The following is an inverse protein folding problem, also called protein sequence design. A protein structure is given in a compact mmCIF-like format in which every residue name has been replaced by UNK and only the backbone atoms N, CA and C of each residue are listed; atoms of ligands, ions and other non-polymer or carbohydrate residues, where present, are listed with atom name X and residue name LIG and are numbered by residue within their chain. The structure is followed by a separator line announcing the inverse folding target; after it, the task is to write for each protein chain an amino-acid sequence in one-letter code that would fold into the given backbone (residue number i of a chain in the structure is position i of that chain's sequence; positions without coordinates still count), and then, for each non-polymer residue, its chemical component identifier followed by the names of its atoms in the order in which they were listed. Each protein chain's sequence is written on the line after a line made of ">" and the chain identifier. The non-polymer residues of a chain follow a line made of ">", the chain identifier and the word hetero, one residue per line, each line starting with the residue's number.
data_IF_850022611995
#
_entry.id   IF_850022611995
#
_cell.length_a   1.000
_cell.length_b   1.000
_cell.length_c   1.000
_cell.angle_alpha   90.00
_cell.angle_beta   90.00
_cell.angle_gamma   90.00
#
_symmetry.space_group_name_H-M   'P 1'
#
loop_
_entity.id
_entity.type
_entity.pdbx_description
1 polymer ?
#
# COMPACT_ATOMS: atom_id res chain seq x y z
N UNK A 1 -8.75 -5.07 18.42
CA UNK A 1 -9.24 -4.18 18.61
C UNK A 1 -10.81 -3.88 19.51
N UNK A 2 -10.57 -2.59 19.57
CA UNK A 2 -11.56 -2.18 20.08
C UNK A 2 -13.06 -1.76 19.73
N UNK A 3 -14.16 -1.59 20.54
CA UNK A 3 -15.54 -1.33 19.84
C UNK A 3 -15.41 0.05 19.62
N UNK A 4 -14.35 1.25 20.11
CA UNK A 4 -14.35 2.28 19.26
C UNK A 4 -14.18 2.05 17.90
N UNK A 5 -12.95 1.32 17.68
CA UNK A 5 -12.12 1.38 16.40
C UNK A 5 -13.07 0.64 15.26
N UNK A 6 -13.79 -0.61 15.68
CA UNK A 6 -15.06 -1.11 15.05
C UNK A 6 -16.16 -0.30 14.18
N UNK A 7 -16.32 0.65 15.26
CA UNK A 7 -17.32 2.21 14.97
C UNK A 7 -16.52 2.95 13.68
N UNK A 8 -15.60 3.13 14.06
CA UNK A 8 -14.77 4.01 12.67
C UNK A 8 -14.77 3.28 11.57
N UNK A 9 -14.05 2.60 11.38
CA UNK A 9 -14.29 1.44 10.11
C UNK A 9 -16.09 1.33 9.50
N UNK A 10 -16.88 0.64 10.35
CA UNK A 10 -17.89 1.08 10.18
C UNK A 10 -18.70 2.03 10.25
N UNK A 11 -18.00 3.27 10.10
CA UNK A 11 -18.49 4.81 9.44
C UNK A 11 -18.15 4.71 8.40
N UNK A 12 -16.83 4.76 7.94
CA UNK A 12 -15.95 4.84 7.08
C UNK A 12 -17.02 3.91 5.55
N UNK A 13 -16.78 2.61 6.07
CA UNK A 13 -18.33 1.75 5.13
C UNK A 13 -18.96 2.25 4.87
N UNK A 14 -19.92 2.78 5.61
CA UNK A 14 -21.50 3.39 5.80
C UNK A 14 -21.58 4.85 4.86
N UNK A 15 -20.52 5.61 4.74
CA UNK A 15 -20.41 7.02 4.64
C UNK A 15 -20.31 6.14 3.02
N UNK A 16 -18.82 5.60 2.46
CA UNK A 16 -18.62 4.97 0.96
C UNK A 16 -19.68 4.58 0.35
N UNK A 17 -20.49 3.25 1.37
CA UNK A 17 -22.25 2.83 0.74
C UNK A 17 -22.78 3.86 0.20
N UNK A 18 -23.37 4.63 1.24
CA UNK A 18 -24.12 5.93 1.43
C UNK A 18 -23.57 6.43 0.04
N UNK A 19 -22.56 7.15 -0.62
CA UNK A 19 -22.48 8.04 -0.92
C UNK A 19 -23.27 7.97 -2.48
N UNK A 20 -22.78 6.91 -2.70
CA UNK A 20 -23.90 6.11 -4.14
C UNK A 20 -24.84 5.25 -4.03
N UNK A 21 -25.54 5.89 -2.58
CA UNK A 21 -26.51 4.64 -2.65
C UNK A 21 -26.44 2.87 -2.63
N UNK A 22 -25.64 2.63 -2.53
CA UNK A 22 -25.49 0.95 -2.62
C UNK A 22 -26.29 0.28 -1.64
N UNK A 23 -26.80 -0.99 -2.06
CA UNK A 23 -27.53 -1.80 -1.13
C UNK A 23 -26.49 -2.05 0.02
N UNK A 24 -27.17 -2.53 1.35
CA UNK A 24 -26.42 -2.71 2.20
C UNK A 24 -26.19 -4.00 2.07
N UNK A 25 -25.08 -4.93 2.46
CA UNK A 25 -25.05 -6.33 2.12
C UNK A 25 -24.01 -6.37 3.11
N UNK A 26 -24.14 -7.72 3.75
CA UNK A 26 -23.25 -7.87 4.91
C UNK A 26 -23.11 -9.23 4.45
N UNK A 27 -21.35 -9.86 4.78
CA UNK A 27 -20.93 -11.11 5.03
C UNK A 27 -21.74 -11.56 6.58
N UNK A 28 -21.22 -13.26 6.22
CA UNK A 28 -21.67 -13.87 7.64
C UNK A 28 -20.80 -13.58 8.21
N UNK A 29 -19.84 -12.37 8.75
CA UNK A 29 -19.22 -11.60 9.75
C UNK A 29 -19.46 -10.40 10.50
N UNK A 30 -20.30 -9.84 9.50
CA UNK A 30 -20.82 -8.61 9.67
C UNK A 30 -20.14 -7.56 8.70
N UNK A 31 -19.29 -7.96 8.14
CA UNK A 31 -18.14 -6.62 7.12
C UNK A 31 -19.34 -6.09 5.87
N UNK A 32 -19.07 -5.37 5.78
CA UNK A 32 -20.12 -4.68 4.98
C UNK A 32 -19.09 -4.78 3.39
N UNK A 33 -20.44 -5.15 2.44
CA UNK A 33 -19.76 -5.98 0.87
C UNK A 33 -20.23 -5.58 -0.27
N UNK A 34 -19.93 -5.07 -1.38
CA UNK A 34 -20.43 -4.48 -2.38
C UNK A 34 -21.23 -5.38 -3.09
N UNK A 35 -20.94 -6.48 -2.93
CA UNK A 35 -22.12 -7.68 -3.87
C UNK A 35 -21.90 -8.48 -2.95
N UNK A 36 -23.61 -9.44 -3.17
CA UNK A 36 -23.66 -10.78 -1.92
C UNK A 36 -23.49 -12.13 -2.48
N UNK A 37 -23.03 -12.58 -4.10
CA UNK A 37 -22.34 -13.92 -3.64
C UNK A 37 -21.47 -14.27 -5.26
N UNK A 38 -21.22 -13.48 -6.22
CA UNK A 38 -20.72 -14.20 -7.66
C UNK A 38 -20.04 -12.65 -7.43
N UNK A 39 -18.91 -12.71 -7.44
CA UNK A 39 -17.51 -12.05 -7.61
C UNK A 39 -17.05 -11.74 -9.06
N UNK A 40 -17.72 -10.74 -10.02
CA UNK A 40 -17.20 -11.30 -11.30
C UNK A 40 -16.55 -9.48 -11.50
N UNK A 41 -15.72 -9.47 -12.38
CA UNK A 41 -15.17 -8.35 -12.94
C UNK A 41 -15.85 -7.53 -13.92
N UNK A 42 -16.91 -7.68 -14.04
CA UNK A 42 -17.90 -6.73 -14.75
C UNK A 42 -18.76 -6.21 -13.64
N UNK A 43 -19.25 -6.88 -12.57
CA UNK A 43 -19.64 -5.70 -11.56
C UNK A 43 -19.41 -4.88 -10.95
N UNK A 44 -17.63 -4.95 -10.94
CA UNK A 44 -17.00 -3.98 -10.48
C UNK A 44 -17.18 -2.87 -11.57
N UNK A 45 -16.95 -3.16 -12.69
CA UNK A 45 -17.05 -2.33 -14.06
C UNK A 45 -17.69 -1.22 -13.87
N UNK A 46 -19.07 -2.03 -13.97
CA UNK A 46 -20.54 -1.09 -13.89
C UNK A 46 -21.19 -0.42 -12.94
N UNK A 47 -20.45 -0.97 -11.25
CA UNK A 47 -20.46 -0.31 -10.04
C UNK A 47 -20.14 1.12 -10.14
N UNK A 48 -18.19 0.85 -10.75
CA UNK A 48 -17.46 1.94 -10.42
C UNK A 48 -17.57 3.22 -11.93
N UNK A 49 -18.45 2.50 -12.98
CA UNK A 49 -18.61 2.95 -13.94
C UNK A 49 -17.52 2.99 -14.81
N UNK A 50 -16.57 1.82 -14.81
CA UNK A 50 -15.38 1.80 -16.23
C UNK A 50 -15.70 2.31 -17.63
N UNK A 51 -15.32 2.57 -18.32
CA UNK A 51 -15.74 3.03 -19.59
C UNK A 51 -15.26 1.85 -20.38
N UNK A 52 -15.85 1.47 -21.78
CA UNK A 52 -15.85 0.73 -22.53
C UNK A 52 -14.37 -0.04 -23.16
N UNK A 53 -13.63 1.80 -23.35
CA UNK A 53 -12.63 1.91 -23.87
C UNK A 53 -11.52 1.09 -22.78
N UNK A 54 -11.66 1.54 -21.66
CA UNK A 54 -10.91 0.60 -20.18
C UNK A 54 -11.11 -1.13 -20.00
N UNK A 55 -11.94 -1.33 -20.31
CA UNK A 55 -12.51 -2.92 -20.27
C UNK A 55 -11.23 -3.52 -20.02
N UNK A 56 -10.54 -3.80 -20.75
CA UNK A 56 -9.08 -4.64 -21.27
C UNK A 56 -8.41 -4.61 -20.12
N UNK A 57 -7.91 -3.11 -19.75
CA UNK A 57 -6.95 -2.75 -18.76
C UNK A 57 -7.89 -3.15 -17.32
N UNK A 58 -8.79 -3.05 -17.18
CA UNK A 58 -9.45 -3.09 -15.57
C UNK A 58 -9.51 -4.59 -15.35
N UNK A 59 -9.87 -5.25 -16.82
CA UNK A 59 -10.00 -6.65 -16.56
C UNK A 59 -8.38 -7.55 -16.01
N UNK A 60 -7.80 -7.06 -16.89
CA UNK A 60 -6.17 -7.42 -16.49
C UNK A 60 -5.75 -7.07 -15.30
N UNK A 61 -6.03 -5.77 -14.50
CA UNK A 61 -5.47 -5.42 -13.37
C UNK A 61 -6.18 -6.08 -12.36
N UNK A 62 -7.53 -6.27 -12.60
CA UNK A 62 -8.52 -6.73 -11.72
C UNK A 62 -7.82 -8.08 -11.51
N UNK A 63 -7.88 -9.14 -12.60
CA UNK A 63 -6.94 -9.98 -12.12
C UNK A 63 -5.71 -10.09 -11.66
N UNK A 64 -4.51 -9.34 -12.20
CA UNK A 64 -3.57 -9.47 -11.14
C UNK A 64 -4.02 -9.56 -9.78
N UNK A 65 -4.83 -7.95 -9.37
CA UNK A 65 -5.38 -7.91 -8.01
C UNK A 65 -5.98 -8.87 -6.91
N UNK A 66 -6.34 -10.10 -8.32
CA UNK A 66 -7.38 -11.35 -6.97
C UNK A 66 -6.23 -12.67 -7.04
N UNK A 67 -5.66 -12.57 -8.07
CA UNK A 67 -4.91 -13.83 -8.42
C UNK A 67 -3.35 -14.18 -7.31
N UNK A 68 -3.54 -13.27 -6.42
CA UNK A 68 -2.13 -13.88 -5.58
C UNK A 68 -3.15 -14.69 -4.19
N UNK A 69 -1.93 -14.90 -3.38
CA UNK A 69 -1.54 -16.36 -2.57
C UNK A 69 -2.44 -16.38 -1.44
N UNK A 70 -4.15 -15.39 -1.89
CA UNK A 70 -4.72 -15.65 -0.48
C UNK A 70 -6.50 -15.41 -1.10
N UNK A 71 -7.45 -15.20 -0.36
CA UNK A 71 -8.31 -15.03 -0.85
C UNK A 71 -8.93 -13.74 -0.92
N UNK A 72 -8.21 -13.37 -2.03
CA UNK A 72 -8.06 -11.73 -1.72
C UNK A 72 -9.50 -11.31 -3.37
N UNK A 73 -9.79 -12.09 -4.16
CA UNK A 73 -10.94 -12.40 -4.45
C UNK A 73 -12.25 -11.57 -3.21
N UNK A 74 -12.17 -12.28 -2.45
CA UNK A 74 -13.32 -12.13 -1.01
C UNK A 74 -12.91 -10.72 -0.55
N UNK A 75 -11.67 -10.29 -0.57
CA UNK A 75 -10.92 -9.05 0.30
C UNK A 75 -11.22 -7.87 -0.77
N UNK A 76 -11.54 -8.00 -2.06
CA UNK A 76 -11.87 -7.00 -2.47
C UNK A 76 -13.03 -6.70 -3.09
N UNK A 77 -13.96 -7.44 -2.37
CA UNK A 77 -15.65 -7.08 -2.41
C UNK A 77 -16.16 -6.63 -0.94
N UNK A 78 -15.00 -5.94 -0.18
CA UNK A 78 -15.25 -5.49 1.13
C UNK A 78 -15.30 -3.77 0.68
N UNK A 79 -16.20 -3.08 0.97
CA UNK A 79 -16.31 -1.63 0.92
C UNK A 79 -15.26 -0.86 1.26
N UNK A 80 -14.64 -1.65 2.49
CA UNK A 80 -13.33 -0.60 2.76
C UNK A 80 -12.21 -1.54 2.48
N UNK A 81 -11.79 -2.30 1.02
CA UNK A 81 -10.82 -3.10 0.73
C UNK A 81 -9.80 -2.12 0.20
N UNK A 82 -8.79 -2.23 1.06
CA UNK A 82 -7.48 -1.70 0.55
C UNK A 82 -6.72 -1.65 -0.87
N UNK A 83 -7.29 -3.12 -1.13
CA UNK A 83 -6.76 -3.16 -2.86
C UNK A 83 -7.53 -3.15 -3.92
N UNK A 84 -9.09 -2.09 -3.40
CA UNK A 84 -10.11 -2.09 -4.69
C UNK A 84 -9.69 -0.13 -4.64
N UNK A 85 -9.38 0.07 -3.81
CA UNK A 85 -8.82 1.57 -4.03
C UNK A 85 -7.61 1.98 -5.20
N UNK A 86 -6.28 1.23 -5.25
CA UNK A 86 -5.28 1.35 -5.53
C UNK A 86 -6.21 0.29 -7.27
N UNK A 87 -6.09 -0.60 -6.65
CA UNK A 87 -7.01 -0.85 -8.86
C UNK A 87 -7.96 0.50 -9.32
N UNK A 88 -8.86 0.81 -8.93
CA UNK A 88 -9.72 1.26 -9.42
C UNK A 88 -9.13 3.07 -9.73
N UNK A 89 -8.13 3.39 -9.30
CA UNK A 89 -7.13 4.23 -9.25
C UNK A 89 -5.94 4.54 -10.23
N UNK A 90 -5.28 3.19 -10.34
CA UNK A 90 -4.11 3.25 -11.59
C UNK A 90 -4.65 1.63 -12.32
N UNK A 91 -5.32 1.40 -13.18
CA UNK A 91 -5.96 0.44 -13.81
C UNK A 91 -5.97 0.79 -14.91
N UNK A 92 -6.13 2.29 -15.44
CA UNK A 92 -5.89 3.19 -16.39
C UNK A 92 -4.59 2.45 -17.11
N UNK A 93 -3.93 2.70 -16.06
CA UNK A 93 -2.01 2.69 -16.67
C UNK A 93 -1.77 1.00 -16.50
N UNK A 94 -2.47 0.09 -16.47
CA UNK A 94 -2.23 -1.32 -16.37
C UNK A 94 -1.62 -1.88 -17.89
N UNK A 95 -2.59 -1.35 -18.69
CA UNK A 95 -2.08 -1.08 -20.02
C UNK A 95 -1.82 -0.30 -20.87
N UNK A 96 -0.38 0.07 -21.00
CA UNK A 96 0.26 1.26 -21.65
C UNK A 96 -0.57 1.76 -23.04
N UNK A 97 -1.09 3.07 -22.80
CA UNK A 97 -2.18 4.08 -23.86
C UNK A 97 -1.29 5.12 -24.26
N UNK A 98 -1.24 5.48 -25.48
CA UNK A 98 -0.83 6.84 -25.73
C UNK A 98 -1.73 8.06 -24.71
N UNK A 99 -0.68 8.70 -24.45
CA UNK A 99 -1.70 9.93 -23.77
C UNK A 99 -2.41 9.69 -22.23
N UNK A 100 -2.11 8.53 -21.97
CA UNK A 100 -2.76 8.64 -20.50
C UNK A 100 -1.58 8.17 -19.84
N UNK A 101 -1.62 8.84 -18.68
CA UNK A 101 -0.57 8.97 -17.36
C UNK A 101 -1.17 9.86 -16.21
N UNK A 102 -0.45 9.77 -15.16
CA UNK A 102 -0.42 10.22 -13.83
C UNK A 102 0.87 10.93 -13.94
N UNK A 103 0.91 12.29 -13.29
CA UNK A 103 1.62 13.25 -12.76
C UNK A 103 1.96 13.46 -11.09
N UNK A 104 2.80 12.36 -10.91
CA UNK A 104 3.01 12.71 -9.38
C UNK A 104 4.63 13.76 -8.99
N UNK A 105 4.46 14.93 -8.02
CA UNK A 105 5.81 15.26 -7.51
C UNK A 105 5.79 14.34 -6.25
N UNK A 106 7.30 12.81 -6.84
CA UNK A 106 8.20 12.10 -5.84
C UNK A 106 9.42 12.26 -6.01
N UNK A 107 10.06 12.00 -4.66
CA UNK A 107 11.78 11.65 -5.12
C UNK A 107 12.40 13.41 -5.24
N UNK A 108 11.40 14.43 -4.61
CA UNK A 108 11.59 15.70 -4.85
C UNK A 108 11.66 16.16 -6.49
N UNK A 109 11.33 15.62 -7.14
CA UNK A 109 10.71 15.66 -8.63
C UNK A 109 8.91 15.73 -9.35
N UNK A 110 8.97 16.21 -10.20
CA UNK A 110 7.65 16.08 -10.46
C UNK A 110 8.04 14.89 -11.77
N UNK A 111 6.91 13.62 -11.77
CA UNK A 111 7.67 12.59 -12.92
C UNK A 111 6.28 12.30 -13.18
N UNK A 112 5.91 11.81 -14.38
CA UNK A 112 4.94 11.48 -15.05
C UNK A 112 5.18 9.66 -15.26
N UNK A 113 4.13 8.93 -15.03
CA UNK A 113 3.94 7.48 -15.03
C UNK A 113 2.89 7.31 -16.41
N UNK A 114 3.19 6.70 -16.69
CA UNK A 114 2.42 5.51 -17.82
C UNK A 114 2.38 3.97 -17.75
N UNK A 115 2.46 2.98 -16.90
CA UNK A 115 2.64 1.88 -16.60
C UNK A 115 2.41 1.73 -15.26
N UNK A 116 0.79 0.56 -15.08
CA UNK A 116 1.13 0.16 -13.57
C UNK A 116 1.37 -1.40 -13.44
N UNK A 117 1.78 -1.49 -12.56
CA UNK A 117 2.17 -3.38 -12.04
C UNK A 117 1.27 -3.33 -11.19
N UNK A 118 0.28 -4.44 -10.52
CA UNK A 118 -0.05 -4.51 -9.25
C UNK A 118 0.54 -5.67 -8.77
N UNK A 119 0.29 -5.66 -7.59
CA UNK A 119 0.36 -7.05 -6.26
C UNK A 119 1.82 -7.44 -6.86
N UNK A 120 3.26 -6.65 -7.44
CA UNK A 120 4.40 -7.32 -7.48
C UNK A 120 5.36 -7.93 -6.63
N UNK A 121 6.05 -8.66 -6.80
CA UNK A 121 6.79 -9.23 -5.95
C UNK A 121 8.00 -9.65 -5.82
N UNK A 122 8.89 -9.15 -4.62
CA UNK A 122 9.92 -8.98 -4.39
C UNK A 122 10.43 -10.17 -3.02
N UNK A 123 11.99 -10.94 -3.18
CA UNK A 123 12.77 -11.67 -2.83
C UNK A 123 12.80 -10.75 -0.88
N UNK A 124 11.91 -11.36 -0.29
CA UNK A 124 12.41 -10.66 1.54
C UNK A 124 12.60 -12.37 1.77
N UNK A 125 12.43 -11.55 3.57
CA UNK A 125 12.89 -13.22 4.50
C UNK A 125 11.46 -14.02 4.49
N UNK A 126 11.78 -15.27 4.03
CA UNK A 126 10.57 -16.55 3.79
C UNK A 126 9.97 -15.95 2.76
N UNK A 127 8.42 -15.54 2.82
CA UNK A 127 7.99 -15.42 2.15
C UNK A 127 8.12 -13.80 0.91
N UNK A 128 8.20 -13.76 -0.17
CA UNK A 128 7.93 -12.69 -1.00
C UNK A 128 7.14 -11.58 -0.08
N UNK A 129 7.29 -10.35 0.07
CA UNK A 129 6.85 -9.05 0.41
C UNK A 129 5.95 -8.84 -1.48
N UNK A 130 4.65 -8.50 -1.40
CA UNK A 130 3.81 -8.04 -2.49
C UNK A 130 3.98 -6.64 -2.02
N UNK A 131 4.38 -5.78 -3.21
CA UNK A 131 3.56 -3.78 -3.21
C UNK A 131 2.16 -3.83 -3.91
N UNK A 132 1.28 -3.20 -3.19
CA UNK A 132 0.55 -2.98 -4.27
C UNK A 132 0.02 -2.39 -5.28
N UNK A 133 0.95 -1.71 -5.31
CA UNK A 133 0.98 -1.00 -6.84
C UNK A 133 2.64 -0.53 -7.41
N UNK A 134 3.30 -0.94 -8.20
CA UNK A 134 4.76 0.03 -9.12
C UNK A 134 4.47 0.53 -9.97
N UNK A 135 4.54 1.96 -10.05
CA UNK A 135 4.10 2.62 -11.46
C UNK A 135 5.66 2.63 -12.15
N UNK A 136 5.62 2.87 -13.68
CA UNK A 136 7.07 3.22 -14.05
C UNK A 136 6.80 4.39 -14.76
N UNK A 137 7.91 5.10 -14.72
CA UNK A 137 7.83 6.66 -15.59
C UNK A 137 7.95 6.39 -17.05
N UNK A 138 7.43 7.61 -17.62
CA UNK A 138 7.86 7.38 -19.11
C UNK A 138 8.87 7.47 -19.53
N UNK A 139 10.22 7.39 -18.74
CA UNK A 139 11.16 7.06 -19.35
C UNK A 139 12.21 6.21 -18.84
N UNK A 140 11.48 5.04 -18.33
CA UNK A 140 11.61 3.96 -17.84
C UNK A 140 12.46 3.66 -16.64
N UNK A 141 13.26 5.18 -16.58
CA UNK A 141 14.39 5.00 -15.23
C UNK A 141 13.87 4.93 -13.86
N UNK A 142 12.88 5.51 -13.74
CA UNK A 142 11.99 5.24 -12.29
C UNK A 142 10.82 4.41 -12.31
N UNK A 143 10.91 3.76 -11.15
CA UNK A 143 9.69 2.84 -10.23
C UNK A 143 9.19 3.71 -9.21
N UNK A 144 8.09 3.62 -8.87
CA UNK A 144 7.13 4.42 -7.54
C UNK A 144 6.66 3.19 -6.88
N UNK A 145 7.19 2.88 -6.34
CA UNK A 145 6.59 1.96 -5.37
C UNK A 145 5.18 2.44 -4.32
N UNK A 146 4.30 1.79 -4.30
CA UNK A 146 3.33 2.35 -3.77
C UNK A 146 2.82 1.07 -2.67
N UNK A 147 2.50 1.29 -1.35
CA UNK A 147 1.55 0.44 -0.61
C UNK A 147 0.79 1.09 -0.08
N UNK A 148 -0.77 0.66 -0.51
CA UNK A 148 -2.02 0.83 -0.14
C UNK A 148 -2.20 0.67 1.09
N UNK A 149 -3.25 1.84 2.09
CA UNK A 149 -3.84 1.85 3.39
C UNK A 149 -5.14 2.33 3.26
N UNK A 150 -5.87 1.90 3.64
CA UNK A 150 -7.71 2.44 4.15
C UNK A 150 -7.59 2.22 5.58
N UNK A 151 -7.85 1.14 6.31
CA UNK A 151 -8.71 1.25 7.47
C UNK A 151 -7.69 0.46 8.65
N UNK A 152 -6.63 -0.12 8.15
CA UNK A 152 -5.77 -1.10 8.67
C UNK A 152 -5.10 -0.69 9.90
N UNK A 153 -4.53 0.88 9.44
CA UNK A 153 -4.65 1.67 11.48
C UNK A 153 -5.53 1.30 12.00
N UNK A 154 -6.53 1.83 11.84
CA UNK A 154 -7.46 1.40 12.91
C UNK A 154 -7.81 0.06 13.52
N UNK A 155 -7.98 -1.39 12.79
CA UNK A 155 -7.82 -2.61 12.54
C UNK A 155 -6.74 -3.14 13.89
N UNK A 156 -5.52 -2.56 14.12
CA UNK A 156 -4.07 -3.17 13.72
C UNK A 156 -3.13 -2.41 14.69
N UNK A 157 -3.73 -1.43 15.35
CA UNK A 157 -2.82 -0.40 16.24
C UNK A 157 -2.92 -1.45 17.56
N UNK A 158 -1.51 -1.38 18.21
CA UNK A 158 -1.42 -2.60 19.21
C UNK A 158 -0.42 -2.10 20.31
N UNK A 159 -0.25 -2.32 21.07
CA UNK A 159 0.82 -1.80 22.27
C UNK A 159 2.75 -3.43 22.09
N UNK A 160 1.91 -4.52 21.50
CA UNK A 160 2.96 -4.89 21.44
C UNK A 160 2.90 -5.99 20.01
N UNK A 161 3.59 -6.73 19.37
CA UNK A 161 3.73 -7.53 17.93
C UNK A 161 4.97 -8.08 17.97
N UNK A 162 4.29 -9.54 17.86
CA UNK A 162 5.58 -10.37 17.49
C UNK A 162 5.72 -10.52 15.87
N UNK A 163 6.96 -11.31 15.60
CA UNK A 163 7.19 -11.05 14.31
C UNK A 163 8.32 -12.53 14.70
N UNK A 164 8.54 -13.44 13.29
CA UNK A 164 9.57 -14.29 12.82
C UNK A 164 10.57 -14.06 13.32
N UNK A 165 11.37 -15.00 14.00
CA UNK A 165 12.59 -14.60 14.55
C UNK A 165 13.76 -14.46 13.61
N UNK A 166 13.44 -14.67 12.25
CA UNK A 166 14.18 -14.50 11.14
C UNK A 166 14.16 -12.76 10.68
N UNK A 167 13.63 -12.20 11.55
CA UNK A 167 13.77 -10.27 11.03
C UNK A 167 14.60 -10.17 12.57
N UNK A 168 14.62 -10.78 13.13
CA UNK A 168 15.61 -10.24 14.51
C UNK A 168 16.70 -9.17 14.21
N UNK A 169 17.74 -10.06 13.78
CA UNK A 169 19.54 -9.92 13.33
C UNK A 169 19.09 -8.59 12.61
N UNK A 170 18.12 -8.68 11.79
CA UNK A 170 18.00 -6.95 11.09
C UNK A 170 17.43 -6.02 11.64
N UNK A 171 16.69 -6.02 12.46
CA UNK A 171 16.34 -5.11 13.39
C UNK A 171 16.80 -4.54 14.23
N UNK A 172 17.92 -5.45 15.13
CA UNK A 172 18.97 -5.14 15.97
C UNK A 172 19.80 -4.41 15.22
N UNK A 173 20.10 -4.07 14.17
CA UNK A 173 21.15 -3.16 13.39
C UNK A 173 20.62 -2.04 13.69
N UNK A 174 21.78 -1.26 14.31
CA UNK A 174 21.74 0.32 14.58
C UNK A 174 20.83 1.30 14.17
N UNK A 175 21.23 1.21 12.73
CA UNK A 175 20.00 1.88 11.52
C UNK A 175 18.40 1.78 11.49
N UNK A 176 18.21 0.64 11.94
CA UNK A 176 16.53 0.19 12.46
C UNK A 176 16.30 0.29 13.60
N UNK A 177 17.28 -0.04 15.03
CA UNK A 177 16.97 0.43 16.45
C UNK A 177 17.02 1.63 16.13
N UNK A 178 17.71 2.60 16.25
CA UNK A 178 17.55 4.05 16.23
C UNK A 178 16.25 4.56 15.83
N UNK A 179 15.95 4.37 14.55
CA UNK A 179 14.94 4.61 13.78
C UNK A 179 13.81 4.38 14.72
N UNK A 180 13.44 3.24 14.79
CA UNK A 180 12.40 2.54 16.26
C UNK A 180 12.29 3.30 17.46
N UNK A 181 13.50 3.87 18.33
CA UNK A 181 13.67 4.14 19.50
C UNK A 181 12.95 5.59 19.19
N UNK A 182 13.20 6.59 18.36
CA UNK A 182 12.41 7.66 18.20
C UNK A 182 11.02 8.15 18.57
N UNK A 183 10.06 6.72 18.49
CA UNK A 183 8.96 6.95 18.90
C UNK A 183 9.10 5.77 19.81
N UNK A 184 9.77 5.66 20.64
CA UNK A 184 9.55 4.81 21.51
C UNK A 184 9.45 3.25 21.43
N UNK A 185 9.43 2.70 20.47
CA UNK A 185 9.64 1.16 19.96
C UNK A 185 10.36 0.71 20.30
N UNK A 186 10.37 -0.03 21.30
CA UNK A 186 11.86 -1.20 21.35
C UNK A 186 11.36 -2.70 20.92
N UNK A 187 12.55 -3.05 21.33
CA UNK A 187 12.58 -4.56 20.70
C UNK A 187 13.36 -5.30 21.64
N UNK A 188 12.14 -5.92 22.43
CA UNK A 188 12.88 -7.21 23.20
C UNK A 188 13.48 -8.31 22.78
N UNK A 189 14.72 -7.90 23.51
CA UNK A 189 16.33 -8.59 23.15
C UNK A 189 16.62 -9.92 23.59
N UNK A 190 15.64 -10.43 24.38
CA UNK A 190 15.95 -11.52 25.03
C UNK A 190 14.73 -12.97 24.55
N UNK A 191 13.84 -12.05 23.56
CA UNK A 191 12.63 -12.90 23.01
C UNK A 191 13.35 -13.94 21.84
N UNK A 192 13.35 -14.93 21.40
CA UNK A 192 13.56 -15.48 20.42
C UNK A 192 12.93 -15.14 19.02
N UNK A 193 12.06 -14.68 18.83
CA UNK A 193 11.04 -14.21 18.10
C UNK A 193 11.65 -12.67 18.04
N UNK A 194 11.09 -11.60 16.95
CA UNK A 194 11.24 -10.38 17.22
C UNK A 194 10.02 -9.70 17.53
N UNK A 195 10.04 -9.17 18.40
CA UNK A 195 8.54 -8.54 19.40
C UNK A 195 9.09 -6.55 19.15
N UNK A 196 8.11 -6.41 19.01
CA UNK A 196 8.35 -4.62 19.02
C UNK A 196 6.97 -4.23 19.96
N UNK A 197 7.24 -3.68 21.06
CA UNK A 197 6.86 -3.48 22.17
C UNK A 197 7.06 -1.75 22.40
N UNK A 198 5.44 -0.71 22.17
CA UNK A 198 5.43 0.17 21.77
C UNK A 198 4.50 0.93 23.45
N UNK A 199 4.60 2.33 23.75
CA UNK A 199 4.43 2.55 25.32
C UNK A 199 2.50 2.87 24.32
N UNK A 200 2.34 3.19 23.24
CA UNK A 200 0.96 3.42 23.35
C UNK A 200 0.64 2.63 22.13
N UNK A 201 -0.63 2.33 21.92
CA UNK A 201 -1.24 1.47 20.22
C UNK A 201 -0.87 2.71 19.26
N UNK A 202 0.20 1.51 18.85
CA UNK A 202 0.52 2.17 17.58
C UNK A 202 0.45 0.71 16.08
N UNK A 203 0.13 1.34 14.79
CA UNK A 203 0.40 0.28 13.73
C UNK A 203 1.61 -0.55 13.53
N UNK A 204 1.76 -1.20 14.30
CA UNK A 204 3.34 -1.58 14.63
C UNK A 204 3.98 -2.74 13.07
N UNK A 205 2.26 -3.09 12.16
CA UNK A 205 2.36 -4.10 11.47
C UNK A 205 2.82 -2.69 9.85
N UNK A 206 2.45 -1.92 9.79
CA UNK A 206 2.77 -0.67 8.53
C UNK A 206 4.49 -0.01 8.67
N UNK A 207 5.13 -0.63 9.64
CA UNK A 207 6.42 -0.29 10.39
C UNK A 207 6.98 -1.83 9.02
N UNK A 208 6.88 -2.92 9.96
CA UNK A 208 7.15 -4.12 9.19
C UNK A 208 7.30 -4.44 8.13
N UNK A 209 5.69 -4.04 7.18
CA UNK A 209 5.27 -3.96 5.86
C UNK A 209 6.65 -3.30 5.43
N UNK A 210 6.43 -1.34 5.89
CA UNK A 210 7.74 -1.02 5.39
C UNK A 210 8.98 -1.31 4.84
N UNK A 211 9.41 -1.46 6.27
CA UNK A 211 11.05 -2.43 6.15
C UNK A 211 10.75 -3.44 5.37
N UNK A 212 9.82 -4.94 5.27
CA UNK A 212 9.87 -5.49 4.20
C UNK A 212 9.72 -5.23 2.84
N UNK A 213 9.04 -3.90 1.97
CA UNK A 213 9.06 -3.65 1.38
C UNK A 213 10.19 -3.13 0.62
N UNK A 214 11.11 -2.63 1.61
CA UNK A 214 12.93 -2.19 1.30
C UNK A 214 14.14 -3.16 1.36
N UNK A 215 13.32 -4.02 2.26
CA UNK A 215 14.21 -5.47 1.71
C UNK A 215 13.94 -5.95 0.24
N UNK A 216 12.56 -6.05 0.05
CA UNK A 216 12.22 -6.43 -1.17
C UNK A 216 12.63 -5.21 -2.45
N UNK A 217 13.09 -4.13 -2.16
CA UNK A 217 14.00 -2.98 -3.23
C UNK A 217 15.42 -3.58 -3.58
N UNK A 218 15.80 -3.98 -2.35
CA UNK A 218 17.75 -4.03 -2.23
C UNK A 218 17.78 -5.23 -3.06
N UNK A 219 16.74 -6.94 -2.40
CA UNK A 219 16.67 -8.01 -3.25
C UNK A 219 16.60 -8.17 -4.53
N UNK A 220 15.51 -7.39 -5.05
CA UNK A 220 14.59 -7.35 -6.60
C UNK A 220 13.73 -8.30 -6.41
N UNK A 221 13.36 -8.53 -7.49
CA UNK A 221 11.88 -9.32 -7.55
C UNK A 221 12.15 -10.70 -7.54
N UNK A 222 11.09 -11.46 -7.22
CA UNK A 222 11.19 -12.92 -7.12
C UNK A 222 11.25 -13.60 -8.46
N UNK A 223 12.11 -14.70 -8.92
CA UNK A 223 11.83 -15.50 -9.80
C UNK A 223 11.01 -15.64 -10.58
N UNK A 224 9.82 -15.31 -10.65
CA UNK A 224 9.08 -15.95 -11.40
C UNK A 224 8.50 -15.32 -12.99
N UNK A 225 7.79 -16.71 -13.94
CA UNK A 225 8.13 -16.36 -14.88
C UNK A 225 6.39 -15.49 -14.99
N UNK A 226 5.30 -15.50 -14.30
CA UNK A 226 4.15 -14.85 -14.26
C UNK A 226 4.65 -13.42 -13.75
N UNK A 227 5.67 -12.93 -13.12
CA UNK A 227 5.70 -11.15 -13.57
C UNK A 227 7.19 -11.01 -14.34
N UNK A 228 7.40 -11.48 -15.42
CA UNK A 228 8.57 -11.15 -16.65
C UNK A 228 8.23 -9.59 -16.77
N UNK A 229 7.13 -9.05 -16.94
CA UNK A 229 7.27 -7.77 -17.17
C UNK A 229 7.51 -6.64 -16.41
N UNK A 230 7.20 -6.82 -15.36
CA UNK A 230 7.47 -5.98 -13.82
C UNK A 230 9.24 -6.86 -13.71
N UNK A 231 9.31 -8.02 -13.49
CA UNK A 231 11.16 -8.13 -13.80
C UNK A 231 12.05 -7.20 -14.88
N UNK A 232 10.87 -6.96 -16.01
CA UNK A 232 12.24 -6.45 -17.22
C UNK A 232 12.38 -4.89 -16.67
N UNK A 233 11.29 -4.48 -16.48
CA UNK A 233 11.15 -2.84 -16.28
C UNK A 233 11.82 -2.71 -15.17
N UNK A 234 12.31 -3.68 -13.83
CA UNK A 234 12.58 -3.64 -12.59
C UNK A 234 14.41 -3.21 -13.06
N UNK A 235 14.59 -4.52 -14.11
CA UNK A 235 16.16 -4.10 -14.72
C UNK A 235 16.38 -3.44 -14.89
N UNK A 236 15.42 -2.56 -15.99
CA UNK A 236 15.97 -1.25 -16.56
C UNK A 236 16.25 0.02 -15.64
N UNK A 237 15.32 -0.17 -14.88
CA UNK A 237 14.85 1.46 -13.90
C UNK A 237 16.30 1.67 -12.91
N UNK A 238 16.71 2.41 -12.96
CA UNK A 238 18.16 3.43 -12.52
C UNK A 238 17.44 3.28 -10.75
N UNK A 239 16.36 4.38 -10.80
CA UNK A 239 15.50 4.67 -9.45
C UNK A 239 14.49 4.40 -9.04
N UNK A 240 14.76 3.45 -7.81
CA UNK A 240 13.23 3.28 -7.09
C UNK A 240 13.18 4.19 -6.06
N UNK A 241 11.32 4.35 -6.05
CA UNK A 241 10.52 4.97 -4.72
C UNK A 241 10.09 4.54 -4.28
N UNK A 242 10.26 4.63 -2.85
CA UNK A 242 9.25 3.74 -1.67
C UNK A 242 8.32 4.91 -0.81
N UNK A 243 7.03 4.80 -1.01
CA UNK A 243 5.61 5.06 0.07
C UNK A 243 4.75 4.38 0.05
N UNK A 244 3.89 4.47 1.11
CA UNK A 244 2.60 4.44 1.12
C UNK A 244 2.25 5.80 0.64
N UNK A 245 0.47 5.24 0.28
CA UNK A 245 -0.16 6.10 0.11
C UNK A 245 -1.49 5.79 0.79
N UNK A 246 -2.15 6.71 1.52
CA UNK A 246 -2.99 6.91 2.48
C UNK A 246 -4.15 7.20 2.07
N UNK A 247 -5.44 6.49 2.51
CA UNK A 247 -6.50 7.26 2.65
C UNK A 247 -6.99 7.99 2.93
N UNK A 248 -7.10 9.29 3.42
CA UNK A 248 -7.39 10.34 4.37
C UNK A 248 -9.13 10.57 5.09
N UNK A 249 -9.14 9.94 6.05
CA UNK A 249 -10.63 10.06 6.28
C UNK A 249 -11.02 10.85 7.49
N UNK A 250 -10.12 12.08 7.08
CA UNK A 250 -10.66 13.24 8.60
C UNK A 250 -11.94 13.78 7.98
N UNK A 251 -12.18 14.17 6.65
CA UNK A 251 -13.80 14.19 6.44
C UNK A 251 -14.76 13.37 6.44
N UNK A 252 -14.76 12.32 6.89
CA UNK A 252 -15.86 11.27 7.69
C UNK A 252 -15.44 10.92 8.89
N UNK A 253 -14.59 10.84 9.89
CA UNK A 253 -13.96 11.04 10.81
C UNK A 253 -13.83 12.44 11.60
N UNK A 254 -14.12 12.33 12.95
CA UNK A 254 -13.98 13.30 13.75
C UNK A 254 -12.13 13.67 13.48
N UNK A 255 -11.69 14.79 13.14
CA UNK A 255 -10.42 15.73 13.83
C UNK A 255 -9.84 15.01 14.81
N UNK A 256 -10.11 14.65 15.76
CA UNK A 256 -9.82 13.82 16.98
C UNK A 256 -9.48 12.43 16.83
N UNK A 257 -9.69 11.69 15.98
CA UNK A 257 -9.57 10.61 15.46
C UNK A 257 -8.19 9.97 14.90
N UNK A 258 -7.49 9.98 15.75
CA UNK A 258 -6.35 10.17 15.93
C UNK A 258 -5.34 8.64 14.99
N UNK A 259 -5.79 7.66 15.30
CA UNK A 259 -5.15 6.36 14.33
C UNK A 259 -4.38 6.98 12.70
N UNK A 260 -5.19 7.41 11.98
CA UNK A 260 -4.54 8.00 10.76
C UNK A 260 -3.22 8.70 11.01
N UNK A 261 -3.71 10.02 11.83
CA UNK A 261 -2.49 10.99 11.57
C UNK A 261 -1.85 10.06 12.73
N UNK A 262 -1.48 9.37 13.74
CA UNK A 262 -0.70 8.80 14.36
C UNK A 262 -0.29 7.59 13.36
N UNK A 263 -0.55 7.10 12.54
CA UNK A 263 0.31 6.36 11.62
C UNK A 263 0.93 6.82 10.29
N UNK A 264 0.17 8.11 10.06
CA UNK A 264 0.97 9.04 8.89
C UNK A 264 2.51 9.44 9.67
N UNK A 265 2.04 10.02 10.92
CA UNK A 265 3.60 10.66 12.18
C UNK A 265 4.46 9.47 12.27
N UNK A 266 3.96 8.10 12.53
CA UNK A 266 4.65 6.91 12.35
C UNK A 266 5.87 6.14 11.88
N UNK A 267 4.81 6.51 10.57
CA UNK A 267 5.67 6.58 9.26
C UNK A 267 6.62 7.20 9.34
N UNK A 268 6.56 8.93 9.07
CA UNK A 268 7.11 9.64 8.83
C UNK A 268 8.16 9.85 9.43
N UNK A 269 7.94 9.68 11.02
CA UNK A 269 9.30 9.89 12.10
C UNK A 269 10.03 8.28 12.05
N UNK A 270 9.05 7.33 11.60
CA UNK A 270 10.50 6.06 11.89
C UNK A 270 11.18 5.75 10.24
N UNK A 271 10.22 5.47 9.16
CA UNK A 271 10.20 5.57 7.68
C UNK A 271 10.84 6.22 7.20
N UNK A 272 9.98 7.25 6.88
CA UNK A 272 10.39 8.97 6.40
C UNK A 272 11.91 9.49 6.48
N UNK A 273 11.74 9.68 7.74
CA UNK A 273 12.65 10.50 8.40
C UNK A 273 14.60 9.68 8.46
N UNK A 274 14.32 8.07 9.20
CA UNK A 274 15.76 7.50 8.90
C UNK A 274 15.86 6.43 7.96
N UNK A 275 14.93 6.71 6.83
CA UNK A 275 14.83 5.14 5.53
C UNK A 275 16.14 5.30 4.97
N UNK A 276 17.22 6.10 4.91
CA UNK A 276 19.03 5.69 4.61
C UNK A 276 19.29 5.21 5.23
N UNK A 277 19.25 5.54 6.99
CA UNK A 277 19.95 4.34 7.60
C UNK A 277 19.45 2.92 8.13
N UNK A 278 17.88 2.93 7.70
CA UNK A 278 17.26 1.81 7.06
C UNK A 278 17.99 0.99 5.84
N UNK A 279 17.89 1.69 4.76
CA UNK A 279 18.25 1.00 4.00
C UNK A 279 19.73 0.79 3.88
N UNK A 280 20.90 1.28 4.47
CA UNK A 280 22.32 1.06 4.74
C UNK A 280 22.22 -0.47 5.96
N UNK A 281 21.41 -0.31 6.84
CA UNK A 281 21.11 -1.63 7.33
C UNK A 281 20.84 -2.75 7.40
N UNK A 282 19.71 -2.74 6.24
CA UNK A 282 19.49 -3.92 4.84
C UNK A 282 20.06 -4.23 4.05
N UNK A 283 21.37 -3.14 3.35
CA UNK A 283 22.02 -3.62 2.63
C UNK A 283 23.36 -4.70 3.33
N UNK A 284 23.43 -3.78 4.53
CA UNK A 284 24.65 -4.65 5.29
C UNK A 284 24.10 -5.76 5.67
N UNK A 285 22.89 -5.93 6.41
CA UNK A 285 22.35 -7.39 6.60
C UNK A 285 22.17 -8.56 5.17
N UNK A 286 21.77 -7.65 4.05
CA UNK A 286 21.82 -8.76 3.37
C UNK A 286 22.87 -8.77 2.23
N UNK A 287 23.96 -8.78 2.87
CA UNK A 287 25.46 -8.48 2.42
C UNK A 287 25.07 -8.90 0.22
N UNK A 288 24.53 -7.62 -0.42
CA UNK A 288 24.26 -7.54 -1.59
C UNK A 288 23.54 -6.04 -1.38
N UNK A 289 23.95 -5.84 -2.67
CA UNK A 289 23.38 -4.33 -3.61
C UNK A 289 23.33 -4.57 -4.95
N UNK A 290 21.84 -4.46 -5.67
CA UNK A 290 21.48 -4.06 -6.65
C UNK A 290 21.78 -3.01 -7.50
N UNK A 291 22.53 -2.55 -7.11
CA UNK A 291 23.48 -0.50 -7.76
C UNK A 291 22.09 0.38 -7.79
N UNK A 292 21.18 0.29 -7.55
CA UNK A 292 19.77 1.34 -8.02
C UNK A 292 20.09 1.85 -7.16
N UNK A 293 19.71 3.31 -7.43
CA UNK A 293 19.58 4.61 -6.43
C UNK A 293 17.86 4.43 -5.74
N UNK A 294 17.83 4.24 -4.37
CA UNK A 294 16.73 3.57 -3.80
C UNK A 294 16.77 5.18 -3.02
N UNK A 295 15.29 5.26 -3.11
CA UNK A 295 14.96 6.95 -2.43
C UNK A 295 14.03 6.53 -1.45
N UNK A 296 13.25 6.72 -0.51
CA UNK A 296 12.40 6.84 0.67
C UNK A 296 11.50 8.15 0.43
N UNK A 297 10.19 8.61 0.42
CA UNK A 297 9.37 10.02 0.99
C UNK A 297 9.17 9.89 2.31
N UNK A 298 9.71 11.21 2.37
CA UNK A 298 10.03 11.50 3.71
C UNK A 298 8.57 11.41 4.62
N UNK A 299 7.23 11.69 4.11
CA UNK A 299 5.54 11.53 4.24
C UNK A 299 5.05 10.69 3.10
N UNK A 300 4.30 9.69 3.56
CA UNK A 300 3.21 9.05 3.14
C UNK A 300 2.73 9.96 1.75
N UNK A 301 2.04 9.39 0.76
CA UNK A 301 1.54 10.15 -0.25
C UNK A 301 0.05 9.78 0.02
N UNK A 302 -1.27 10.56 -0.31
CA UNK A 302 -2.57 10.64 0.25
C UNK A 302 -3.42 10.28 -1.43
N UNK A 303 -4.45 9.62 -1.39
CA UNK A 303 -5.16 9.37 -2.64
C UNK A 303 -6.09 10.71 -2.86
N UNK A 304 -5.96 11.69 -2.29
CA UNK A 304 -7.04 13.14 -1.79
C UNK A 304 -5.79 14.02 -2.76
N UNK A 305 -4.17 14.19 -2.17
CA UNK A 305 -3.50 14.88 -2.91
C UNK A 305 -3.06 14.30 -4.88
N UNK A 306 -3.24 12.99 -4.55
CA UNK A 306 -3.41 12.58 -6.12
C UNK A 306 -4.00 12.98 -7.21
N UNK A 307 -5.55 12.78 -6.60
CA UNK A 307 -6.59 13.42 -7.05
C UNK A 307 -6.54 15.07 -7.67
N UNK A 308 -6.04 15.75 -6.65
CA UNK A 308 -6.19 17.24 -6.35
C UNK A 308 -5.11 17.58 -7.58
N UNK A 309 -3.38 16.67 -7.92
CA UNK A 309 -2.66 16.80 -8.67
C UNK A 309 -3.38 16.22 -9.86
N UNK A 310 -4.09 15.60 -10.21
CA UNK A 310 -4.77 15.05 -11.74
C UNK A 310 -6.19 15.05 -11.31
N UNK A 311 -6.50 16.27 -11.53
CA UNK A 311 -8.21 16.60 -11.09
C UNK A 311 -8.78 15.19 -12.06
N UNK A 312 -8.94 15.51 -13.34
CA UNK A 312 -9.22 14.65 -14.64
C UNK A 312 -9.30 13.03 -14.25
N UNK A 313 -8.55 12.56 -13.44
CA UNK A 313 -7.87 11.02 -13.46
C UNK A 313 -9.19 10.23 -13.30
N UNK A 314 -9.48 10.06 -11.95
CA UNK A 314 -10.54 9.17 -11.28
C UNK A 314 -11.91 9.49 -11.95
N UNK A 315 -12.89 8.01 -12.04
CA UNK A 315 -14.17 8.32 -12.78
C UNK A 315 -14.66 8.61 -11.51
N UNK A 316 -16.20 9.63 -12.49
CA UNK A 316 -16.61 10.34 -11.24
C UNK A 316 -17.20 9.75 -9.98
N UNK A 317 -17.70 8.30 -9.94
CA UNK A 317 -18.56 7.09 -9.60
C UNK A 317 -17.10 7.06 -7.98
N UNK A 318 -16.12 6.61 -8.68
CA UNK A 318 -14.59 6.69 -7.48
C UNK A 318 -14.39 7.87 -7.06
N UNK A 319 -14.25 8.90 -7.31
CA UNK A 319 -14.69 9.48 -6.47
C UNK A 319 -15.46 10.10 -5.92
N UNK A 320 -16.44 10.22 -6.15
CA UNK A 320 -18.22 10.12 -5.38
C UNK A 320 -18.04 8.94 -4.61
N UNK A 321 -17.70 7.52 -4.39
CA UNK A 321 -17.11 6.98 -3.58
C UNK A 321 -16.46 6.77 -2.36
N UNK A 322 -15.30 7.54 -2.75
CA UNK A 322 -14.37 7.77 -1.59
C UNK A 322 -14.61 9.19 -1.25
N UNK A 323 -15.22 9.99 -1.67
CA UNK A 323 -14.74 11.36 -1.48
C UNK A 323 -13.83 12.18 -1.49
N UNK A 324 -13.43 11.98 -2.87
CA UNK A 324 -12.12 12.29 -3.61
C UNK A 324 -12.05 13.03 -4.07
#
# INVERSE_FOLDING_TARGET
>A
MTNTQKNKIKKIAEHFRNSLKFPKVLSKSGAELLFDNDLFTALFRERFGVSSENKEAFNAAFQAVTEGVGQEITKINSVVSSALLPLLVFYKLYIPKEGISIILKVGGETKKFTRAFFEVRNKVIGRPSCVDVALVSSDGNTILFLESKLTEMFEDATTEKEYGSSYKDLYMQSGIRSALNNRRIAIVEEATNLILKSEQPQYLEGIKQSISHLIGLVKGPQDTQDQSEYINAYNHAERLIYTPILYDPTHILSKHDNEYSNYYSLYSDVIGTHGNAILDAIKNWAKKSNGKKIVIEQRPLTYQKLTQENPDWLDERVKTFYGL
#
